data_IF_985190724379
#
_entry.id   IF_985190724379
#
_cell.length_a   1.000
_cell.length_b   1.000
_cell.length_c   1.000
_cell.angle_alpha   90.00
_cell.angle_beta   90.00
_cell.angle_gamma   90.00
#
_symmetry.space_group_name_H-M   'P 1'
#
loop_
_entity.id
_entity.type
_entity.pdbx_description
1 polymer ?
#
# COMPACT_ATOMS: atom_id res chain seq x y z
N UNK A 1 -13.68 -0.71 14.98
CA UNK A 1 -14.51 -1.74 15.28
C UNK A 1 -15.73 -1.07 14.47
N UNK A 2 -16.49 -0.28 14.46
CA UNK A 2 -17.56 0.06 13.92
C UNK A 2 -17.54 0.23 12.09
N UNK A 3 -16.28 0.78 12.36
CA UNK A 3 -16.15 0.66 10.26
C UNK A 3 -16.41 -0.79 9.72
N UNK A 4 -15.65 -1.64 9.86
CA UNK A 4 -15.29 -3.22 9.85
C UNK A 4 -16.85 -3.38 9.58
N UNK A 5 -17.22 -3.50 10.82
CA UNK A 5 -18.65 -4.20 10.68
C UNK A 5 -19.87 -3.32 9.83
N UNK A 6 -19.87 -2.27 9.55
CA UNK A 6 -20.74 -1.32 8.58
C UNK A 6 -20.67 -1.91 7.18
N UNK A 7 -18.97 -1.83 6.97
CA UNK A 7 -18.53 -2.68 5.34
C UNK A 7 -19.45 -3.74 5.35
N UNK A 8 -19.33 -4.62 6.17
CA UNK A 8 -19.63 -6.28 6.00
C UNK A 8 -21.05 -6.63 6.33
N UNK A 9 -21.90 -5.71 7.11
CA UNK A 9 -23.03 -5.44 6.79
C UNK A 9 -24.00 -4.99 5.71
N UNK A 10 -23.32 -4.04 5.36
CA UNK A 10 -24.18 -3.74 3.74
C UNK A 10 -23.17 -4.35 2.65
N UNK A 11 -22.19 -5.48 3.11
CA UNK A 11 -22.06 -6.74 1.71
C UNK A 11 -22.97 -7.84 2.44
N UNK A 12 -23.17 -7.79 3.34
CA UNK A 12 -24.08 -8.90 3.29
C UNK A 12 -25.23 -9.36 3.03
N UNK A 13 -25.92 -7.52 2.67
CA UNK A 13 -27.09 -7.36 1.97
C UNK A 13 -26.94 -7.74 0.41
N UNK A 14 -25.85 -7.62 -0.33
CA UNK A 14 -25.90 -8.07 -1.22
C UNK A 14 -25.75 -9.39 -2.50
N UNK A 15 -26.76 -9.68 -3.36
CA UNK A 15 -26.70 -11.29 -3.31
C UNK A 15 -25.75 -11.44 -4.18
N UNK A 16 -25.44 -12.60 -4.01
CA UNK A 16 -24.14 -13.16 -4.39
C UNK A 16 -23.87 -13.37 -5.74
N UNK A 17 -24.54 -12.83 -7.26
CA UNK A 17 -24.14 -12.29 -7.87
C UNK A 17 -24.11 -11.08 -7.99
N UNK A 18 -24.25 -10.10 -7.09
CA UNK A 18 -24.09 -8.61 -7.17
C UNK A 18 -22.77 -8.52 -6.04
N UNK A 19 -21.98 -9.35 -5.90
CA UNK A 19 -20.93 -8.90 -4.53
C UNK A 19 -19.57 -9.15 -4.73
N UNK A 20 -19.20 -8.00 -4.67
CA UNK A 20 -17.96 -7.42 -5.10
C UNK A 20 -17.11 -8.08 -4.94
N UNK A 21 -15.63 -7.94 -5.79
CA UNK A 21 -14.64 -9.79 -5.70
C UNK A 21 -13.92 -8.92 -4.97
N UNK A 22 -13.89 -7.15 -5.01
CA UNK A 22 -12.67 -7.12 -4.32
C UNK A 22 -12.89 -5.56 -3.75
N UNK A 23 -12.63 -5.01 -2.83
CA UNK A 23 -13.02 -4.24 -1.71
C UNK A 23 -11.31 -3.09 -1.74
N UNK A 24 -11.59 -1.72 -1.93
CA UNK A 24 -10.80 -0.85 -2.03
C UNK A 24 -10.69 0.72 -1.09
N UNK A 25 -9.85 0.60 -0.10
CA UNK A 25 -10.09 1.05 1.18
C UNK A 25 -8.87 1.81 2.03
N UNK A 26 -9.01 2.63 2.20
CA UNK A 26 -7.63 2.87 2.84
C UNK A 26 -7.00 1.89 3.63
N UNK A 27 -5.75 1.92 3.93
CA UNK A 27 -4.95 0.85 4.64
C UNK A 27 -5.28 2.07 6.77
N UNK A 28 -6.16 1.49 7.03
CA UNK A 28 -6.53 2.08 8.53
C UNK A 28 -5.68 1.29 9.74
N UNK A 29 -4.27 0.46 9.12
CA UNK A 29 -3.94 0.06 10.52
C UNK A 29 -4.37 -1.41 10.83
N UNK A 30 -3.37 -2.46 11.16
CA UNK A 30 -3.73 -3.83 11.58
C UNK A 30 -4.88 -4.35 12.20
N UNK A 31 -5.83 -4.10 12.86
CA UNK A 31 -7.20 -4.41 13.58
C UNK A 31 -7.86 -4.13 12.18
N UNK A 32 -8.00 -3.42 11.74
CA UNK A 32 -9.35 -3.03 10.83
C UNK A 32 -8.73 -3.99 9.67
N UNK A 33 -7.93 -3.82 9.11
CA UNK A 33 -7.14 -5.10 7.94
C UNK A 33 -7.72 -6.53 8.23
N UNK A 34 -7.47 -7.06 9.30
CA UNK A 34 -7.72 -8.07 10.03
C UNK A 34 -9.04 -8.51 10.12
N UNK A 35 -9.96 -7.63 10.35
CA UNK A 35 -11.57 -8.28 10.67
C UNK A 35 -11.84 -7.95 9.60
N UNK A 36 -11.60 -7.05 8.48
CA UNK A 36 -11.50 -7.30 6.51
C UNK A 36 -11.70 -8.24 6.13
N UNK A 37 -10.43 -8.60 6.11
CA UNK A 37 -9.88 -9.96 5.53
C UNK A 37 -10.31 -10.71 5.84
N UNK A 38 -10.79 -11.47 7.53
CA UNK A 38 -11.17 -12.91 8.03
C UNK A 38 -12.63 -12.88 8.39
N UNK A 39 -13.60 -11.48 7.39
CA UNK A 39 -14.58 -11.79 7.48
C UNK A 39 -15.22 -12.55 6.23
N UNK A 40 -14.89 -12.16 5.12
CA UNK A 40 -15.05 -12.97 4.14
C UNK A 40 -13.84 -13.89 3.06
N UNK A 41 -13.82 -15.02 2.58
CA UNK A 41 -12.33 -15.27 2.29
C UNK A 41 -12.69 -15.17 0.77
N UNK A 42 -13.95 -14.78 0.42
CA UNK A 42 -14.00 -15.00 -1.19
C UNK A 42 -13.73 -13.74 -1.56
N UNK A 43 -13.72 -12.04 -0.22
CA UNK A 43 -13.94 -10.89 -1.12
C UNK A 43 -12.39 -10.46 -0.64
N UNK A 44 -11.46 -10.31 -2.05
CA UNK A 44 -9.86 -9.88 -1.73
C UNK A 44 -10.19 -7.85 -1.22
N UNK A 45 -9.34 -8.02 -0.35
CA UNK A 45 -9.68 -6.74 0.63
C UNK A 45 -8.11 -6.27 -0.16
N UNK A 46 -7.84 -5.00 -0.81
CA UNK A 46 -7.18 -4.06 -1.13
C UNK A 46 -7.11 -2.79 -0.65
N UNK A 47 -5.43 -1.83 -0.26
CA UNK A 47 -5.52 -0.86 -0.10
C UNK A 47 -5.21 -0.07 -1.02
N UNK A 48 -6.03 1.63 -0.53
CA UNK A 48 -5.14 2.95 -1.21
C UNK A 48 -3.93 3.30 -0.91
N UNK A 49 -3.30 3.60 -1.89
CA UNK A 49 -1.57 4.53 -1.87
C UNK A 49 -1.73 5.81 -0.89
N UNK A 50 -2.79 7.07 -0.79
CA UNK A 50 -2.69 8.22 -0.24
C UNK A 50 -1.60 8.91 -1.57
N UNK A 51 -1.39 9.67 -0.69
CA UNK A 51 -0.23 11.01 -1.22
C UNK A 51 0.78 10.06 -1.66
N UNK A 52 1.50 10.82 -2.75
CA UNK A 52 3.23 10.58 -3.01
C UNK A 52 4.28 10.55 -1.60
N UNK A 53 3.94 11.15 -0.97
CA UNK A 53 5.60 10.70 -0.05
C UNK A 53 7.02 10.03 -0.15
N UNK A 54 7.30 9.91 0.80
CA UNK A 54 8.44 9.25 0.86
C UNK A 54 8.15 7.71 -0.12
N UNK A 55 9.52 7.46 -0.42
CA UNK A 55 9.52 5.72 -1.22
C UNK A 55 9.18 4.41 -0.04
N UNK A 56 9.81 4.88 1.10
CA UNK A 56 9.47 4.11 2.20
C UNK A 56 8.01 3.98 2.56
N UNK A 57 7.70 5.57 2.26
CA UNK A 57 6.03 5.35 2.86
C UNK A 57 5.48 4.05 2.06
N UNK A 58 5.38 4.04 0.70
CA UNK A 58 5.24 3.01 -0.25
C UNK A 58 5.50 1.92 0.35
N UNK A 59 6.84 1.58 0.16
CA UNK A 59 7.32 0.47 0.96
C UNK A 59 6.47 -0.38 2.29
N UNK A 60 6.59 0.19 3.05
CA UNK A 60 6.28 0.50 4.25
C UNK A 60 5.00 -0.09 4.35
N UNK A 61 3.69 0.52 3.34
CA UNK A 61 2.68 0.55 3.45
C UNK A 61 1.75 -0.54 2.71
N UNK A 62 2.78 -1.37 1.53
CA UNK A 62 2.56 -2.25 0.81
C UNK A 62 2.60 -3.81 2.03
N UNK A 63 3.80 -3.53 2.54
CA UNK A 63 4.46 -4.30 3.93
C UNK A 63 3.43 -4.83 5.01
N UNK A 64 3.43 -3.51 5.33
CA UNK A 64 2.59 -4.11 6.49
C UNK A 64 0.54 -3.95 6.22
N UNK A 65 0.56 -3.31 5.48
CA UNK A 65 -1.29 -3.95 4.70
C UNK A 65 -0.60 -5.63 4.02
N UNK A 66 -0.21 -6.30 3.49
CA UNK A 66 0.00 -7.55 3.10
C UNK A 66 -0.34 -8.30 4.02
N UNK A 67 1.15 -7.85 5.23
CA UNK A 67 1.26 -8.98 6.60
C UNK A 67 -0.10 -9.02 7.64
N UNK A 68 -1.40 -7.77 7.07
CA UNK A 68 -2.30 -8.05 7.72
C UNK A 68 -3.70 -8.25 7.30
N UNK A 69 -3.21 -8.68 5.93
CA UNK A 69 -4.24 -9.77 5.11
C UNK A 69 -4.88 -9.03 3.50
N UNK A 70 -4.36 -7.47 3.55
CA UNK A 70 -4.31 -7.19 2.08
C UNK A 70 -3.73 -7.84 0.97
N UNK A 71 -4.80 -8.06 0.00
CA UNK A 71 -4.07 -9.18 -1.66
C UNK A 71 -3.26 -8.12 -2.06
N UNK A 72 -3.98 -6.71 -2.20
CA UNK A 72 -4.29 -6.14 -3.70
C UNK A 72 -3.72 -4.21 -3.30
N UNK A 73 -2.33 -3.79 -3.69
CA UNK A 73 -1.92 -2.11 -3.58
C UNK A 73 -2.75 -1.59 -4.58
N UNK A 74 -3.21 -0.66 -4.82
CA UNK A 74 -3.45 0.35 -5.47
C UNK A 74 -2.94 1.63 -5.39
N UNK A 75 -1.67 1.37 -5.97
CA UNK A 75 -1.18 3.20 -5.69
C UNK A 75 -0.92 3.48 -7.12
N UNK A 76 -1.42 5.37 -6.97
CA UNK A 76 -1.69 6.07 -8.74
C UNK A 76 -0.31 7.17 -8.17
N UNK A 77 -0.49 8.04 -7.38
CA UNK A 77 0.31 9.20 -6.77
C UNK A 77 2.05 8.74 -6.18
N UNK A 78 1.42 7.57 -5.72
CA UNK A 78 2.97 6.76 -5.32
C UNK A 78 3.63 6.66 -6.08
N UNK A 79 3.19 6.11 -7.42
CA UNK A 79 3.92 5.84 -8.91
C UNK A 79 4.20 6.44 -9.50
N UNK A 80 3.33 7.58 -9.81
CA UNK A 80 3.52 8.76 -10.43
C UNK A 80 4.21 10.09 -10.23
N UNK A 81 4.67 10.21 -9.25
CA UNK A 81 5.95 11.14 -8.08
C UNK A 81 7.10 10.29 -8.64
N UNK A 82 7.11 9.19 -8.82
CA UNK A 82 8.74 8.47 -8.63
C UNK A 82 9.55 9.00 -9.68
N UNK A 83 10.90 9.06 -9.47
CA UNK A 83 11.47 9.15 -10.48
C UNK A 83 11.88 8.70 -11.63
N UNK A 84 11.74 6.91 -11.28
CA UNK A 84 11.91 5.88 -12.22
C UNK A 84 10.47 4.93 -12.17
N UNK A 85 9.36 4.99 -12.69
CA UNK A 85 8.13 4.51 -12.08
C UNK A 85 8.16 3.15 -12.38
N UNK A 86 9.09 2.62 -13.23
CA UNK A 86 9.26 0.99 -13.71
C UNK A 86 10.06 0.88 -12.93
N UNK A 87 11.23 1.08 -12.34
CA UNK A 87 12.18 0.45 -11.06
C UNK A 87 11.22 0.32 -9.74
N UNK A 88 10.49 1.27 -10.20
CA UNK A 88 10.11 1.33 -8.30
C UNK A 88 8.42 0.84 -8.57
N UNK A 89 7.73 0.37 -9.56
CA UNK A 89 7.16 -0.66 -9.26
C UNK A 89 7.74 -1.88 -9.02
N UNK A 90 8.92 -2.50 -9.77
CA UNK A 90 9.92 -3.18 -9.38
C UNK A 90 9.90 -3.75 -8.21
N UNK A 91 10.57 -2.59 -7.48
CA UNK A 91 10.72 -2.94 -6.19
C UNK A 91 9.67 -2.76 -5.29
N UNK A 92 8.70 -2.65 -5.39
CA UNK A 92 7.31 -2.10 -4.75
C UNK A 92 6.90 -3.61 -5.04
N UNK A 93 7.04 -4.21 -5.78
CA UNK A 93 6.74 -5.49 -5.95
C UNK A 93 7.13 -6.86 -5.46
N UNK A 94 8.98 -6.67 -5.33
CA UNK A 94 10.04 -7.07 -4.39
C UNK A 94 9.77 -7.33 -3.44
N UNK A 95 9.54 -6.32 -3.00
CA UNK A 95 8.52 -5.84 -1.34
C UNK A 95 7.30 -6.58 -0.95
N UNK A 96 6.99 -6.31 -1.91
CA UNK A 96 5.12 -6.82 -1.97
C UNK A 96 5.24 -8.55 -1.76
N UNK A 97 6.00 -8.77 -2.32
CA UNK A 97 6.48 -10.68 -2.48
C UNK A 97 7.46 -10.96 -1.48
N UNK A 98 7.77 -10.20 -0.72
CA UNK A 98 8.78 -10.29 0.85
C UNK A 98 9.92 -10.88 0.19
N UNK A 99 10.57 -10.32 -0.95
CA UNK A 99 12.01 -10.77 -1.13
C UNK A 99 12.64 -9.30 -0.86
N UNK A 100 12.40 -8.57 -0.22
CA UNK A 100 13.04 -7.31 0.20
C UNK A 100 12.15 -6.85 1.34
N UNK A 101 13.06 -5.95 2.31
CA UNK A 101 12.13 -5.51 3.23
C UNK A 101 12.11 -3.96 2.98
N UNK A 102 11.35 -3.37 3.23
CA UNK A 102 10.82 -2.05 2.84
C UNK A 102 11.86 -1.14 2.51
N UNK A 103 13.07 -1.37 3.87
CA UNK A 103 13.90 0.02 4.29
C UNK A 103 15.18 -0.78 2.53
N UNK A 104 15.44 -1.96 2.77
CA UNK A 104 16.30 -2.71 1.65
C UNK A 104 15.46 -2.60 0.25
N UNK A 105 14.33 -2.44 -0.20
CA UNK A 105 13.72 -1.89 -1.14
C UNK A 105 14.27 -0.09 -1.46
N UNK A 106 14.04 0.52 -0.58
CA UNK A 106 14.45 1.88 -0.46
C UNK A 106 15.82 2.13 -1.19
N UNK A 107 16.67 1.34 -0.40
CA UNK A 107 18.18 1.71 -0.64
C UNK A 107 18.43 0.61 -1.73
N UNK A 108 17.63 -0.37 -2.55
CA UNK A 108 18.10 -0.97 -3.90
C UNK A 108 17.44 -0.05 -4.55
N UNK A 109 16.46 0.62 -4.60
CA UNK A 109 15.84 2.00 -5.39
C UNK A 109 17.17 2.86 -6.24
N UNK A 110 16.76 3.43 -4.36
CA UNK A 110 17.96 4.63 -4.49
C UNK A 110 19.60 3.71 -5.42
N UNK A 111 20.57 3.17 -5.20
CA UNK A 111 21.16 2.04 -5.99
C UNK A 111 20.67 1.84 -7.25
N UNK A 112 19.89 1.94 -7.67
CA UNK A 112 19.54 1.38 -9.11
C UNK A 112 19.65 3.02 -10.19
N UNK A 113 18.71 4.21 -9.08
CA UNK A 113 18.98 5.35 -9.39
C UNK A 113 20.08 6.01 -9.67
N UNK A 114 21.07 5.59 -8.44
CA UNK A 114 22.45 6.06 -9.30
C UNK A 114 23.09 5.46 -10.18
N UNK A 115 22.41 3.92 -10.44
CA UNK A 115 23.34 3.67 -11.94
C UNK A 115 22.86 3.47 -13.16
N UNK A 116 21.61 4.22 -12.68
CA UNK A 116 20.78 4.90 -13.89
C UNK A 116 21.29 6.48 -14.15
N UNK A 117 22.21 7.12 -13.43
CA UNK A 117 22.25 8.69 -13.68
C UNK A 117 21.64 9.86 -13.60
N UNK A 118 20.33 8.76 -12.57
CA UNK A 118 18.65 9.88 -12.67
C UNK A 118 18.88 10.04 -10.68
N UNK A 119 19.56 11.87 -10.74
CA UNK A 119 19.13 12.50 -9.17
C UNK A 119 17.76 12.03 -8.54
N UNK A 120 18.00 11.33 -7.20
CA UNK A 120 16.64 11.18 -6.35
C UNK A 120 16.10 12.71 -5.92
N UNK A 121 14.76 12.39 -5.86
CA UNK A 121 14.00 13.82 -5.54
C UNK A 121 14.45 14.55 -4.08
N UNK A 122 14.67 13.37 -3.40
CA UNK A 122 15.28 13.56 -2.03
C UNK A 122 16.85 12.48 -1.65
N UNK A 123 17.94 12.86 -0.26
CA UNK A 123 18.64 12.04 -0.08
C UNK A 123 18.23 10.65 0.38
N UNK A 124 19.02 9.80 0.18
CA UNK A 124 18.44 8.09 0.91
C UNK A 124 18.01 8.01 1.80
N UNK A 125 18.72 9.48 3.09
CA UNK A 125 18.55 9.52 4.92
C UNK A 125 17.38 9.95 4.91
N UNK A 126 16.70 10.92 3.99
CA UNK A 126 15.63 11.80 4.58
C UNK A 126 14.22 10.76 3.49
N UNK A 127 14.41 9.96 2.50
CA UNK A 127 13.83 8.65 1.63
C UNK A 127 13.53 7.36 2.88
N UNK A 128 14.38 7.10 3.48
CA UNK A 128 13.83 6.32 4.46
C UNK A 128 13.16 6.66 5.96
N UNK A 129 12.75 8.08 5.84
CA UNK A 129 11.91 8.72 7.09
C UNK A 129 10.56 8.29 6.66
N UNK A 130 9.52 7.83 7.49
CA UNK A 130 8.30 7.94 7.42
C UNK A 130 7.70 8.98 7.55
N UNK A 131 6.62 9.78 6.64
CA UNK A 131 5.67 10.71 6.88
C UNK A 131 4.41 10.38 7.46
N UNK A 132 3.93 10.74 8.29
CA UNK A 132 2.53 11.15 8.21
C UNK A 132 1.64 10.57 7.29
N UNK A 133 0.89 9.52 7.10
CA UNK A 133 -0.32 9.26 6.57
C UNK A 133 -1.19 10.29 6.54
N UNK A 134 -1.52 11.80 5.56
CA UNK A 134 -2.43 12.17 5.58
C UNK A 134 -3.23 11.78 4.69
N UNK A 135 -4.54 10.83 5.67
CA UNK A 135 -5.36 10.64 4.80
C UNK A 135 -6.68 11.61 4.77
N UNK A 136 -7.36 11.92 3.14
CA UNK A 136 -7.75 12.80 2.72
C UNK A 136 -9.26 12.50 3.51
N UNK A 137 -9.47 11.62 4.37
CA UNK A 137 -10.50 11.72 5.26
C UNK A 137 -10.35 12.01 6.69
N UNK A 138 -9.55 12.45 6.72
CA UNK A 138 -9.34 13.57 7.86
C UNK A 138 -9.47 15.00 8.21
N UNK A 139 -11.05 14.91 7.85
CA UNK A 139 -11.69 16.51 8.38
C UNK A 139 -12.81 16.04 8.71
#
# INVERSE_FOLDING_TARGET
RFLADHVVRCLAGVPASGRPIFLKIPYLGPKVMEQLAGYDRSLVVGILGGSAGTTHDAFALVADAKRHGARVALFGRKINAAEDQRAFVRFLRAVADEELSAEEGVRAYHGHLETAGIPPHRPLADDLVRTPTESAYAS
#
